data_IF_219405392058
#
_entry.id   IF_219405392058
#
_cell.length_a   1.000
_cell.length_b   1.000
_cell.length_c   1.000
_cell.angle_alpha   90.00
_cell.angle_beta   90.00
_cell.angle_gamma   90.00
#
_symmetry.space_group_name_H-M   'P 1'
#
loop_
_entity.id
_entity.type
_entity.pdbx_description
1 polymer ?
#
# COMPACT_ATOMS: atom_id res chain seq x y z
N UNK A 1 48.96 -2.56 -8.27
CA UNK A 1 47.72 -3.16 -9.11
C UNK A 1 46.69 -3.04 -7.92
N UNK A 2 45.75 -2.44 -7.79
CA UNK A 2 44.46 -2.60 -6.94
C UNK A 2 43.58 -3.12 -8.00
N UNK A 3 43.45 -4.00 -7.77
CA UNK A 3 42.13 -4.77 -8.63
C UNK A 3 40.68 -4.00 -7.73
N UNK A 4 39.88 -3.01 -8.40
CA UNK A 4 38.90 -2.76 -7.92
C UNK A 4 37.98 -4.07 -8.47
N UNK A 5 37.29 -4.78 -7.14
CA UNK A 5 36.78 -5.77 -7.16
C UNK A 5 34.78 -5.02 -7.51
N UNK A 6 34.73 -4.62 -8.55
CA UNK A 6 33.22 -4.81 -9.03
C UNK A 6 32.25 -5.76 -7.97
N UNK A 7 31.70 -5.25 -6.72
CA UNK A 7 30.77 -5.38 -6.49
C UNK A 7 29.36 -5.79 -7.50
N UNK A 8 28.75 -7.03 -7.22
CA UNK A 8 27.56 -6.93 -7.57
C UNK A 8 26.74 -5.82 -7.26
N UNK A 9 25.82 -5.33 -8.47
CA UNK A 9 24.81 -4.45 -8.04
C UNK A 9 24.26 -5.43 -6.49
N UNK A 10 24.01 -4.09 -5.43
CA UNK A 10 23.25 -4.74 -4.17
C UNK A 10 21.77 -4.72 -4.67
N UNK A 11 21.28 -5.84 -5.09
CA UNK A 11 19.60 -5.38 -5.25
C UNK A 11 19.24 -4.90 -3.43
N UNK A 12 17.95 -4.21 -3.70
CA UNK A 12 17.59 -3.30 -3.00
C UNK A 12 16.48 -4.64 -1.80
N UNK A 13 16.16 -4.36 -0.54
CA UNK A 13 15.94 -4.87 0.09
C UNK A 13 14.67 -5.63 -0.40
N UNK A 14 14.00 -4.41 -1.43
CA UNK A 14 12.69 -4.61 -1.64
C UNK A 14 12.63 -5.49 -2.61
N UNK A 15 13.71 -5.60 -3.49
CA UNK A 15 13.56 -6.63 -4.82
C UNK A 15 13.69 -8.20 -4.17
N UNK A 16 14.58 -7.97 -3.46
CA UNK A 16 14.41 -9.50 -2.74
C UNK A 16 13.64 -10.42 -1.24
N UNK A 17 13.30 -9.56 -0.50
CA UNK A 17 12.34 -9.54 0.28
C UNK A 17 10.91 -9.47 0.34
N UNK A 18 10.53 -8.26 -0.55
CA UNK A 18 9.44 -7.97 -0.67
C UNK A 18 8.27 -8.92 -1.58
N UNK A 19 8.39 -9.99 -2.43
CA UNK A 19 8.15 -10.89 -2.67
C UNK A 19 7.44 -11.62 -1.56
N UNK A 20 8.60 -12.41 -0.93
CA UNK A 20 7.91 -13.01 0.34
C UNK A 20 7.08 -12.74 1.11
N UNK A 21 6.92 -11.13 1.67
CA UNK A 21 6.19 -10.21 2.48
C UNK A 21 5.09 -10.55 1.66
N UNK A 22 4.96 -9.71 0.74
CA UNK A 22 3.77 -9.86 -0.31
C UNK A 22 2.88 -10.95 -0.70
N UNK A 23 4.06 -11.97 -0.89
CA UNK A 23 3.32 -13.12 -0.90
C UNK A 23 2.68 -13.69 0.06
N UNK A 24 2.52 -13.87 1.15
CA UNK A 24 2.11 -14.12 2.65
C UNK A 24 0.95 -13.10 2.97
N UNK A 25 1.02 -11.32 2.38
CA UNK A 25 -0.05 -10.44 3.04
C UNK A 25 -0.89 -11.59 1.88
N UNK A 26 -0.72 -11.82 0.60
CA UNK A 26 -1.77 -12.07 -0.53
C UNK A 26 -2.53 -13.34 0.19
N UNK A 27 -2.20 -14.51 0.62
CA UNK A 27 -2.30 -15.67 1.42
C UNK A 27 -2.90 -14.92 2.44
N UNK A 28 -2.62 -14.52 3.25
CA UNK A 28 -4.30 -13.85 4.78
C UNK A 28 -5.00 -13.30 4.22
N UNK A 29 -5.27 -12.51 2.97
CA UNK A 29 -5.79 -11.70 2.67
C UNK A 29 -7.15 -12.77 2.16
N UNK A 30 -6.28 -13.96 1.13
CA UNK A 30 -7.18 -14.67 0.63
C UNK A 30 -8.21 -15.65 1.65
N UNK A 31 -7.67 -16.44 1.98
CA UNK A 31 -7.71 -16.23 3.44
C UNK A 31 -8.73 -16.00 4.21
N UNK A 32 -8.82 -14.96 4.48
CA UNK A 32 -9.85 -13.92 5.07
C UNK A 32 -10.94 -13.62 4.20
N UNK A 33 -10.78 -14.05 2.84
CA UNK A 33 -12.16 -14.02 1.83
C UNK A 33 -12.78 -14.74 1.92
N UNK A 34 -11.98 -16.05 1.81
CA UNK A 34 -12.75 -17.89 2.02
C UNK A 34 -13.41 -17.52 3.51
N UNK A 35 -13.21 -16.48 4.34
CA UNK A 35 -14.73 -17.04 5.78
C UNK A 35 -15.71 -16.18 5.61
N UNK A 36 -16.73 -16.40 5.94
CA UNK A 36 -18.52 -15.92 6.24
C UNK A 36 -18.39 -14.96 7.38
N UNK A 37 -17.54 -15.42 8.73
CA UNK A 37 -17.98 -14.90 10.12
C UNK A 37 -16.61 -13.93 10.01
N UNK A 38 -17.39 -12.51 10.18
CA UNK A 38 -16.44 -11.16 10.89
C UNK A 38 -15.25 -11.57 11.39
N UNK A 39 -15.68 -11.99 13.05
CA UNK A 39 -14.50 -12.66 14.03
C UNK A 39 -13.70 -13.45 13.33
N UNK A 40 -13.73 -14.11 12.71
CA UNK A 40 -12.53 -15.27 11.77
C UNK A 40 -11.96 -14.58 10.78
N UNK A 41 -12.83 -13.71 10.28
CA UNK A 41 -12.12 -12.71 9.15
C UNK A 41 -10.92 -11.59 9.85
N UNK A 42 -11.10 -10.65 10.89
CA UNK A 42 -10.07 -9.79 11.22
C UNK A 42 -8.99 -10.44 11.69
N UNK A 43 -8.46 -11.39 12.68
CA UNK A 43 -7.17 -11.83 12.37
C UNK A 43 -6.40 -11.33 11.14
N UNK A 44 -6.90 -12.21 10.20
CA UNK A 44 -6.30 -12.13 9.28
C UNK A 44 -6.00 -10.73 8.45
N UNK A 45 -6.96 -9.98 8.48
CA UNK A 45 -6.84 -8.53 8.00
C UNK A 45 -6.01 -7.76 9.43
N UNK A 46 -5.93 -7.69 9.91
CA UNK A 46 -4.59 -7.14 10.99
C UNK A 46 -3.54 -7.81 10.88
N UNK A 47 -2.82 -9.16 10.68
CA UNK A 47 -2.15 -9.50 10.53
C UNK A 47 -1.59 -9.57 9.09
N UNK A 48 -2.42 -9.15 7.89
CA UNK A 48 -1.89 -8.51 6.71
C UNK A 48 -1.66 -7.34 6.60
N UNK A 49 -1.94 -6.38 7.44
CA UNK A 49 -1.76 -5.07 8.01
C UNK A 49 -0.81 -5.26 8.55
N UNK A 50 -0.27 -5.56 9.44
CA UNK A 50 0.89 -5.66 10.53
C UNK A 50 2.01 -6.45 9.79
N UNK A 51 2.18 -7.34 9.04
CA UNK A 51 2.95 -7.35 7.82
C UNK A 51 3.36 -6.40 6.90
N UNK A 52 2.67 -5.41 6.07
CA UNK A 52 2.38 -4.59 5.43
C UNK A 52 3.33 -3.20 6.25
N UNK A 53 2.99 -3.03 7.21
CA UNK A 53 3.50 -2.15 8.41
C UNK A 53 5.12 -2.89 8.19
N UNK A 54 5.48 -4.33 8.64
CA UNK A 54 6.64 -4.45 9.37
C UNK A 54 7.64 -4.28 8.08
N UNK A 55 7.08 -5.09 6.58
CA UNK A 55 7.67 -4.44 5.19
C UNK A 55 8.22 -3.01 5.38
N UNK A 56 7.53 -2.28 5.50
CA UNK A 56 8.17 -0.73 5.12
C UNK A 56 9.00 -0.41 6.46
N UNK A 57 8.66 -0.56 7.47
CA UNK A 57 9.75 -0.43 8.69
C UNK A 57 11.17 -1.00 7.95
N UNK A 58 11.21 -1.95 7.72
CA UNK A 58 13.00 -3.05 7.55
C UNK A 58 13.09 -2.27 5.85
N UNK A 59 11.92 -1.81 5.32
CA UNK A 59 12.30 -1.18 3.78
C UNK A 59 13.21 0.13 4.20
N UNK A 60 13.02 0.75 5.46
CA UNK A 60 13.23 2.03 5.97
C UNK A 60 14.51 1.78 6.57
N UNK A 61 14.45 0.66 7.64
CA UNK A 61 15.95 0.44 8.40
C UNK A 61 16.95 0.41 7.18
N UNK A 62 16.83 -0.30 6.28
CA UNK A 62 17.91 -1.01 5.16
C UNK A 62 18.49 0.16 4.31
N UNK A 63 17.61 1.22 4.07
CA UNK A 63 17.53 2.20 3.29
C UNK A 63 18.65 3.55 3.82
N UNK A 64 17.99 3.60 5.59
CA UNK A 64 18.84 4.97 6.21
C UNK A 64 19.79 4.44 6.78
N UNK A 65 19.98 3.02 7.36
CA UNK A 65 21.07 2.29 8.11
C UNK A 65 21.94 2.98 9.46
N UNK A 66 20.56 3.23 9.90
CA UNK A 66 20.70 4.10 10.92
C UNK A 66 20.28 3.92 12.44
N UNK A 67 20.38 3.99 13.30
CA UNK A 67 20.16 3.53 14.85
C UNK A 67 19.09 4.53 14.83
N UNK A 68 18.86 6.17 14.45
CA UNK A 68 17.96 6.54 14.60
C UNK A 68 16.65 6.40 14.51
N UNK A 69 16.65 5.79 13.39
CA UNK A 69 15.03 5.12 12.93
C UNK A 69 14.61 4.53 13.25
N UNK A 70 15.30 3.07 14.20
CA UNK A 70 14.73 2.77 15.58
C UNK A 70 14.00 3.52 16.33
N UNK A 71 14.87 4.45 16.92
CA UNK A 71 14.13 5.24 17.94
C UNK A 71 12.61 6.39 17.40
N UNK A 72 12.83 6.62 16.47
CA UNK A 72 11.64 7.08 15.48
C UNK A 72 10.58 5.74 15.05
N UNK A 73 10.81 4.58 14.79
CA UNK A 73 9.77 3.63 14.78
C UNK A 73 9.16 3.31 16.18
N UNK A 74 9.92 3.65 17.58
CA UNK A 74 9.44 2.91 18.21
C UNK A 74 8.40 3.99 18.97
N UNK A 75 8.27 5.28 18.31
CA UNK A 75 7.04 6.10 18.88
C UNK A 75 6.07 6.32 17.51
N UNK A 76 5.92 5.54 16.57
CA UNK A 76 4.86 4.98 15.82
C UNK A 76 3.57 4.38 16.55
N UNK A 77 2.79 5.28 16.71
CA UNK A 77 1.60 5.34 17.09
C UNK A 77 0.45 4.36 16.40
N UNK A 78 0.17 3.04 17.05
CA UNK A 78 -0.56 2.42 16.02
C UNK A 78 -2.01 2.86 15.25
N UNK A 79 -1.55 3.04 14.15
CA UNK A 79 -2.89 4.04 13.44
C UNK A 79 -4.04 3.41 13.92
N UNK A 80 -4.82 2.73 14.76
CA UNK A 80 -5.54 1.99 15.34
C UNK A 80 -6.63 3.48 15.79
N UNK A 81 -6.12 4.58 16.90
CA UNK A 81 -5.69 5.14 17.49
C UNK A 81 -6.46 6.57 16.72
N UNK A 82 -6.64 6.23 15.44
CA UNK A 82 -7.15 7.61 14.12
C UNK A 82 -8.56 7.96 15.03
N UNK A 83 -8.85 9.11 14.47
CA UNK A 83 -9.90 10.10 14.59
C UNK A 83 -11.17 9.06 14.18
N UNK A 84 -12.58 9.21 14.52
CA UNK A 84 -13.79 8.88 14.09
C UNK A 84 -14.11 8.79 12.83
N UNK A 85 -13.57 10.22 12.52
CA UNK A 85 -13.62 10.49 10.75
C UNK A 85 -12.73 10.16 9.99
N UNK A 86 -12.10 9.76 10.07
CA UNK A 86 -11.05 9.32 9.73
C UNK A 86 -10.48 7.82 9.47
N UNK A 87 -10.08 7.57 7.65
CA UNK A 87 -10.00 6.05 7.37
C UNK A 87 -8.79 6.25 6.34
N UNK A 88 -7.98 4.96 6.81
CA UNK A 88 -6.59 4.90 6.27
C UNK A 88 -6.60 3.77 5.14
N UNK A 89 -6.24 3.85 4.39
CA UNK A 89 -6.47 3.13 3.12
C UNK A 89 -4.79 2.43 2.76
N UNK A 90 -4.49 1.34 2.75
CA UNK A 90 -3.35 0.26 2.01
C UNK A 90 -3.44 -0.06 1.13
N UNK A 91 -2.99 0.12 -0.18
CA UNK A 91 -3.46 -0.67 -1.10
C UNK A 91 -2.15 -1.04 -1.53
N UNK A 92 -2.70 -2.38 -1.38
CA UNK A 92 -1.57 -3.44 -1.36
C UNK A 92 -1.66 -4.23 -3.05
N UNK A 93 -0.68 -3.93 -4.11
CA UNK A 93 -0.60 -4.48 -5.16
C UNK A 93 0.07 -5.90 -5.23
N UNK A 94 -0.52 -6.45 -5.61
CA UNK A 94 -0.54 -8.09 -5.87
C UNK A 94 0.12 -8.35 -7.42
N UNK A 95 0.49 -9.53 -8.06
CA UNK A 95 0.94 -9.46 -9.21
C UNK A 95 -0.43 -9.34 -10.68
N UNK A 96 -1.74 -10.19 -9.76
CA UNK A 96 -3.13 -10.72 -10.60
C UNK A 96 -4.13 -9.21 -9.91
N UNK A 97 -3.79 -8.36 -8.91
CA UNK A 97 -5.17 -7.52 -8.13
C UNK A 97 -4.32 -6.66 -7.31
N UNK A 98 -5.57 -5.69 -7.11
CA UNK A 98 -4.61 -4.58 -5.81
C UNK A 98 -5.91 -4.83 -5.05
N UNK A 99 -5.73 -5.13 -3.52
CA UNK A 99 -6.01 -5.20 -2.35
C UNK A 99 -6.25 -3.87 -1.80
N UNK A 100 -7.40 -3.19 -1.61
CA UNK A 100 -7.50 -2.39 -0.67
C UNK A 100 -7.54 -2.68 0.87
N UNK A 101 -6.68 -2.52 1.49
CA UNK A 101 -7.53 -2.82 2.82
C UNK A 101 -7.72 -1.67 3.90
N UNK A 102 -9.04 -1.23 4.22
CA UNK A 102 -9.34 0.27 4.76
C UNK A 102 -9.36 -0.22 6.18
N UNK A 103 -8.85 0.96 6.96
CA UNK A 103 -9.18 0.81 8.44
C UNK A 103 -10.14 1.99 8.43
N UNK A 104 -11.60 1.08 8.83
CA UNK A 104 -12.65 2.17 9.50
C UNK A 104 -13.00 2.53 10.54
N UNK A 105 -13.47 3.40 11.26
CA UNK A 105 -13.99 3.27 12.66
C UNK A 105 -14.63 2.17 13.28
N UNK A 106 -15.25 1.34 12.57
CA UNK A 106 -15.78 -0.21 12.62
C UNK A 106 -14.86 -1.14 12.93
N UNK A 107 -13.27 -0.60 12.04
CA UNK A 107 -12.71 -2.06 12.03
C UNK A 107 -11.94 -1.87 10.59
N UNK A 108 -10.95 -3.48 10.16
CA UNK A 108 -10.73 -3.67 8.57
C UNK A 108 -11.40 -3.78 8.00
N UNK A 109 -11.52 -3.62 6.69
CA UNK A 109 -12.12 -4.36 5.19
C UNK A 109 -11.37 -4.26 4.75
N UNK A 110 -11.70 -5.21 3.87
CA UNK A 110 -11.21 -5.98 2.78
C UNK A 110 -12.14 -5.36 1.45
N UNK A 111 -11.38 -4.68 0.41
CA UNK A 111 -12.02 -4.59 -1.13
C UNK A 111 -10.63 -5.11 -1.94
N UNK A 112 -11.20 -6.30 -2.98
CA UNK A 112 -10.21 -6.83 -4.04
C UNK A 112 -10.85 -6.05 -5.30
N UNK A 113 -9.62 -5.38 -5.92
CA UNK A 113 -9.91 -4.66 -7.14
C UNK A 113 -9.18 -5.48 -8.47
N UNK A 114 -10.08 -6.11 -9.50
CA UNK A 114 -9.09 -7.35 -10.62
C UNK A 114 -7.93 -6.53 -11.14
N UNK A 115 -6.93 -5.89 -10.95
CA UNK A 115 -6.20 -4.88 -11.62
C UNK A 115 -4.24 -5.04 -10.87
N UNK A 116 -3.59 -5.53 -11.22
CA UNK A 116 -2.85 -6.21 -11.11
C UNK A 116 -1.03 -4.81 -10.94
N UNK A 117 -0.42 -5.66 -10.20
CA UNK A 117 0.39 -4.46 -9.92
C UNK A 117 1.64 -3.68 -10.75
N UNK A 118 1.33 -4.33 -12.54
CA UNK A 118 1.92 -4.15 -13.43
C UNK A 118 1.01 -2.75 -13.96
N UNK A 119 -0.13 -3.26 -14.21
CA UNK A 119 -1.21 -2.17 -14.89
C UNK A 119 -1.29 -1.01 -13.95
N UNK A 120 -1.22 -1.09 -12.56
CA UNK A 120 -1.41 0.02 -11.83
C UNK A 120 0.21 0.93 -12.16
N UNK A 121 1.12 0.37 -12.21
CA UNK A 121 2.79 0.41 -12.23
C UNK A 121 2.40 1.47 -13.33
N UNK A 122 2.12 1.15 -14.66
CA UNK A 122 2.15 1.47 -16.21
C UNK A 122 0.87 3.05 -16.02
N UNK A 123 0.14 2.77 -15.23
CA UNK A 123 -0.97 3.72 -15.59
C UNK A 123 -0.57 4.74 -14.94
N UNK A 124 0.15 5.04 -13.26
CA UNK A 124 0.91 6.24 -12.62
C UNK A 124 1.95 6.20 -13.39
N UNK A 125 2.91 5.76 -14.00
CA UNK A 125 4.19 6.29 -15.01
C UNK A 125 3.37 7.21 -15.80
N UNK A 126 2.37 6.96 -16.61
CA UNK A 126 1.76 7.81 -17.37
C UNK A 126 1.10 9.02 -16.94
N UNK A 127 0.33 8.34 -15.65
CA UNK A 127 -0.36 9.99 -14.96
C UNK A 127 0.66 10.79 -14.94
N UNK A 128 1.51 10.54 -14.28
CA UNK A 128 3.10 11.38 -14.04
C UNK A 128 3.38 12.08 -15.10
N UNK A 129 3.72 11.37 -16.50
CA UNK A 129 4.58 12.12 -17.79
C UNK A 129 3.58 12.79 -17.89
N UNK A 130 1.93 12.48 -18.38
CA UNK A 130 0.70 13.89 -18.65
C UNK A 130 0.89 14.73 -17.48
N UNK A 131 1.17 14.86 -16.47
CA UNK A 131 0.90 15.74 -15.58
C UNK A 131 2.23 16.46 -15.51
N UNK A 132 3.43 16.36 -15.68
CA UNK A 132 4.25 16.99 -16.32
C UNK A 132 4.57 18.47 -17.63
N UNK A 133 2.88 17.91 -18.17
CA UNK A 133 2.96 18.86 -19.79
C UNK A 133 1.80 19.87 -18.95
N UNK A 134 2.23 20.69 -18.47
CA UNK A 134 1.53 22.05 -18.10
C UNK A 134 0.59 22.41 -18.51
N UNK A 135 0.78 22.22 -19.38
CA UNK A 135 -0.55 22.82 -21.07
C UNK A 135 -1.18 22.22 -21.30
N UNK A 136 -1.89 20.98 -21.05
CA UNK A 136 -2.45 20.18 -20.99
C UNK A 136 -3.56 19.79 -20.34
N UNK A 137 -4.32 18.83 -20.86
CA UNK A 137 -4.96 18.08 -19.80
C UNK A 137 -5.33 16.35 -19.02
N UNK A 138 -4.31 15.93 -20.74
CA UNK A 138 -4.37 14.53 -21.08
C UNK A 138 -4.02 13.85 -19.67
N UNK A 139 -3.62 14.37 -18.67
CA UNK A 139 -3.68 13.28 -17.38
C UNK A 139 -4.66 13.21 -17.23
N UNK A 140 -6.27 13.59 -17.42
CA UNK A 140 -7.10 13.41 -16.61
C UNK A 140 -7.94 11.87 -16.93
N UNK A 141 -7.66 11.59 -18.01
CA UNK A 141 -7.84 9.77 -17.97
C UNK A 141 -7.27 9.37 -17.49
N UNK A 142 -6.20 8.91 -16.82
CA UNK A 142 -5.17 8.14 -16.23
C UNK A 142 -5.69 8.92 -14.57
N UNK A 143 -5.82 9.74 -14.53
CA UNK A 143 -6.45 9.88 -12.64
C UNK A 143 -8.02 9.75 -12.43
N UNK A 144 -8.72 9.57 -13.53
CA UNK A 144 -9.76 8.64 -13.78
C UNK A 144 -9.37 7.13 -13.30
N UNK A 145 -9.14 6.61 -14.30
CA UNK A 145 -8.61 5.66 -14.03
C UNK A 145 -8.43 5.05 -12.93
N UNK A 146 -7.14 5.69 -12.38
CA UNK A 146 -6.44 5.40 -10.68
C UNK A 146 -7.59 5.43 -9.54
N UNK A 147 -8.12 6.87 -10.08
CA UNK A 147 -9.63 6.99 -9.02
C UNK A 147 -10.62 5.79 -9.19
N UNK A 148 -10.97 5.10 -9.97
CA UNK A 148 -12.38 3.99 -10.64
C UNK A 148 -11.52 2.67 -9.64
N UNK A 149 -9.95 2.89 -9.79
CA UNK A 149 -9.46 1.35 -8.92
C UNK A 149 -8.92 1.55 -7.47
N UNK A 150 -8.90 2.72 -6.94
CA UNK A 150 -7.92 2.79 -5.80
C UNK A 150 -9.26 3.68 -4.73
N UNK A 151 -10.30 4.37 -5.14
CA UNK A 151 -11.33 4.97 -4.38
C UNK A 151 -12.51 4.72 -4.85
N UNK A 152 -13.22 4.64 -5.27
CA UNK A 152 -14.39 4.40 -6.12
C UNK A 152 -15.03 3.00 -5.31
N UNK A 153 -14.12 1.71 -5.16
CA UNK A 153 -14.79 0.76 -4.30
C UNK A 153 -14.90 1.42 -3.34
N UNK A 154 -14.19 2.22 -2.59
CA UNK A 154 -14.91 2.68 -1.02
C UNK A 154 -15.59 4.00 -0.86
N UNK A 155 -15.99 4.46 -1.65
CA UNK A 155 -16.74 5.58 -1.98
C UNK A 155 -18.26 5.36 -0.72
N UNK A 156 -18.82 4.55 -0.87
CA UNK A 156 -20.01 3.87 -0.08
C UNK A 156 -19.45 3.85 1.41
N UNK A 157 -18.28 3.17 1.66
CA UNK A 157 -17.90 3.19 3.25
C UNK A 157 -17.26 4.59 3.95
N UNK A 158 -17.26 5.87 2.83
CA UNK A 158 -16.71 6.93 2.90
C UNK A 158 -18.23 7.67 3.55
N UNK A 159 -18.83 7.51 2.57
CA UNK A 159 -19.78 8.12 2.98
C UNK A 159 -20.91 8.04 3.84
N UNK A 160 -21.07 6.47 4.37
CA UNK A 160 -21.87 6.17 5.28
C UNK A 160 -21.09 6.15 6.52
N UNK A 161 -19.87 6.63 6.97
CA UNK A 161 -18.88 6.80 8.23
C UNK A 161 -18.74 8.12 8.53
N UNK A 162 -19.52 9.14 7.41
CA UNK A 162 -19.00 11.13 7.31
C UNK A 162 -17.43 11.34 7.55
N UNK A 163 -16.67 10.43 6.62
CA UNK A 163 -15.18 11.12 6.55
C UNK A 163 -15.01 12.10 5.68
N UNK A 164 -14.06 13.07 6.29
CA UNK A 164 -13.62 13.87 6.46
C UNK A 164 -11.79 13.82 6.17
N UNK A 165 -11.39 13.07 6.64
CA UNK A 165 -9.75 12.74 6.49
C UNK A 165 -9.59 11.34 5.91
N UNK A 166 -9.15 11.37 4.73
CA UNK A 166 -8.00 10.12 4.13
C UNK A 166 -6.40 10.35 4.13
N UNK A 167 -6.11 9.02 5.58
CA UNK A 167 -4.89 8.91 4.93
C UNK A 167 -4.68 7.90 4.24
N UNK A 168 -3.71 8.04 3.03
CA UNK A 168 -3.45 7.00 2.02
C UNK A 168 -1.97 6.53 2.55
N UNK A 169 -1.93 5.37 2.94
CA UNK A 169 -0.65 4.60 3.13
C UNK A 169 0.21 4.05 1.58
N UNK A 170 1.05 4.88 0.47
CA UNK A 170 0.75 4.29 -0.58
C UNK A 170 2.22 2.89 -0.55
N UNK A 171 1.89 2.32 -1.84
CA UNK A 171 3.21 1.70 -1.56
C UNK A 171 4.00 1.49 -3.23
N UNK A 172 4.72 0.83 -3.93
CA UNK A 172 5.44 0.69 -5.19
C UNK A 172 5.38 2.08 -5.73
N UNK A 173 5.03 2.22 -7.11
CA UNK A 173 4.83 2.93 -8.14
C UNK A 173 3.86 4.42 -7.10
N UNK A 174 2.83 3.74 -6.43
CA UNK A 174 2.19 4.74 -5.47
C UNK A 174 2.44 5.94 -4.98
N UNK A 175 3.92 5.20 -4.44
CA UNK A 175 4.79 6.63 -3.91
C UNK A 175 5.05 7.62 -5.06
N UNK A 176 4.98 7.47 -5.88
CA UNK A 176 5.55 8.56 -6.91
C UNK A 176 4.70 9.71 -7.30
N UNK A 177 3.36 9.48 -6.70
CA UNK A 177 1.95 10.58 -7.10
C UNK A 177 1.38 11.11 -6.08
#
# INVERSE_FOLDING_TARGET
ELSASYGAPQTSFREEMGPVYFELVGLLLQRGQSLQDPKQIAPYLVEARDTVELFKAAELRDYFRDDCVDTALSKVTKLDVVAKTTVIIYPILLPDRTELLIGLPTGLKQVSVPVGMETITQEVREFRRKLEKRTTREYLPHAQKLYDWLIRPIEPDLAAFSIDTLIFVPDGALRTI
#
